data_IF_754920318802
#
_entry.id   IF_754920318802
#
_cell.length_a   1.000
_cell.length_b   1.000
_cell.length_c   1.000
_cell.angle_alpha   90.00
_cell.angle_beta   90.00
_cell.angle_gamma   90.00
#
_symmetry.space_group_name_H-M   'P 1'
#
loop_
_entity.id
_entity.type
_entity.pdbx_description
1 polymer ?
#
# COMPACT_ATOMS: atom_id res chain seq x y z
N UNK A 1 21.52 11.47 -13.83
CA UNK A 1 20.10 10.75 -14.12
C UNK A 1 19.21 11.80 -13.20
N UNK A 2 17.83 12.72 -14.04
CA UNK A 2 17.09 13.45 -13.10
C UNK A 2 16.53 12.64 -12.54
N UNK A 3 16.17 13.06 -11.23
CA UNK A 3 15.50 12.50 -10.02
C UNK A 3 13.81 12.37 -10.92
N UNK A 4 12.86 11.37 -10.60
CA UNK A 4 11.92 11.08 -11.20
C UNK A 4 11.28 11.36 -10.21
N UNK A 5 11.29 13.19 -10.23
CA UNK A 5 10.67 13.94 -8.90
C UNK A 5 8.69 14.11 -9.27
N UNK A 6 8.47 13.26 -8.98
CA UNK A 6 6.79 13.14 -8.98
C UNK A 6 6.11 13.84 -10.14
N UNK A 7 5.88 12.65 -10.93
CA UNK A 7 4.93 12.74 -12.04
C UNK A 7 3.79 13.78 -11.35
N UNK A 8 3.35 13.77 -10.16
CA UNK A 8 2.52 14.61 -9.20
C UNK A 8 3.37 15.91 -9.86
N UNK A 9 2.73 16.65 -10.12
CA UNK A 9 2.80 18.46 -9.92
C UNK A 9 2.79 18.59 -8.83
N UNK A 10 3.07 19.86 -8.53
CA UNK A 10 2.94 20.78 -7.45
C UNK A 10 1.46 20.79 -7.18
N UNK A 11 0.76 21.28 -8.39
CA UNK A 11 -1.23 21.54 -8.14
C UNK A 11 -1.47 20.34 -7.08
N UNK A 12 -1.00 19.14 -7.36
CA UNK A 12 -1.96 17.90 -6.45
C UNK A 12 -1.31 18.45 -5.14
N UNK A 13 -0.45 18.55 -4.61
CA UNK A 13 0.04 18.64 -3.22
C UNK A 13 -0.50 19.78 -2.93
N UNK A 14 -0.35 20.98 -3.28
CA UNK A 14 -1.16 21.84 -2.94
C UNK A 14 -3.08 21.96 -3.03
N UNK A 15 -3.48 21.12 -4.03
CA UNK A 15 -5.48 20.58 -3.56
C UNK A 15 -4.83 19.84 -2.42
N UNK A 16 -4.55 18.73 -2.07
CA UNK A 16 -4.42 17.92 -1.02
C UNK A 16 -4.45 18.94 0.23
N UNK A 17 -3.49 19.73 0.47
CA UNK A 17 -3.28 20.44 1.35
C UNK A 17 -4.56 21.25 1.46
N UNK A 18 -4.78 22.11 0.45
CA UNK A 18 -5.95 22.88 1.12
C UNK A 18 -7.53 22.31 1.43
N UNK A 19 -7.59 20.89 1.07
CA UNK A 19 -8.74 19.91 1.07
C UNK A 19 -8.99 19.79 3.04
N UNK A 20 -7.28 19.66 3.63
CA UNK A 20 -7.03 19.26 4.75
C UNK A 20 -7.10 20.57 5.66
N UNK A 21 -6.82 21.08 5.38
CA UNK A 21 -6.76 22.82 5.88
C UNK A 21 -7.90 23.13 5.96
N UNK A 22 -8.94 22.81 5.01
CA UNK A 22 -10.27 23.51 5.36
C UNK A 22 -11.31 22.58 6.14
N UNK A 23 -10.92 21.42 6.54
CA UNK A 23 -11.55 20.78 7.89
C UNK A 23 -10.52 20.75 9.04
N UNK A 24 -9.21 21.95 9.42
CA UNK A 24 -9.41 22.51 10.85
C UNK A 24 -9.90 23.42 11.09
N UNK A 25 -9.93 23.53 12.83
CA UNK A 25 -11.09 24.25 13.59
C UNK A 25 -10.19 25.60 12.90
N UNK A 26 -10.83 27.07 12.99
CA UNK A 26 -10.57 28.42 13.40
C UNK A 26 -8.90 28.21 14.27
N UNK A 27 -8.28 29.00 14.12
CA UNK A 27 -6.60 29.29 14.99
C UNK A 27 -6.35 27.89 15.44
N UNK A 28 -6.52 26.87 14.42
CA UNK A 28 -5.55 25.81 14.71
C UNK A 28 -4.01 25.74 13.71
N UNK A 29 -3.16 25.26 14.14
CA UNK A 29 -1.99 24.63 13.63
C UNK A 29 -2.11 23.24 13.55
N UNK A 30 -1.51 22.54 12.32
CA UNK A 30 -1.45 20.85 11.82
C UNK A 30 0.08 20.99 11.43
N UNK A 31 0.75 19.96 12.20
CA UNK A 31 2.75 19.61 12.03
C UNK A 31 2.69 17.97 11.53
N UNK A 32 3.33 17.71 11.01
CA UNK A 32 3.72 16.75 9.51
C UNK A 32 4.91 15.84 10.07
N UNK A 33 5.75 15.37 10.31
CA UNK A 33 7.12 15.34 10.54
C UNK A 33 7.35 13.93 9.45
N UNK A 34 8.21 13.71 9.26
CA UNK A 34 9.06 12.84 8.54
C UNK A 34 8.83 11.90 9.28
N UNK A 35 9.68 10.49 8.83
CA UNK A 35 9.78 9.46 9.42
C UNK A 35 11.29 9.62 9.72
N UNK A 36 12.04 8.86 10.40
CA UNK A 36 12.95 8.77 11.00
C UNK A 36 14.03 7.77 9.72
N UNK A 37 15.03 8.15 9.90
CA UNK A 37 16.25 7.18 9.22
C UNK A 37 16.57 6.21 10.92
N UNK A 38 16.07 4.66 10.20
CA UNK A 38 16.61 3.51 11.17
C UNK A 38 18.31 3.36 10.95
N UNK A 39 19.23 2.93 11.97
CA UNK A 39 20.41 2.79 12.03
C UNK A 39 20.28 0.93 11.87
N UNK A 40 20.83 0.52 11.22
CA UNK A 40 21.27 -1.00 11.52
C UNK A 40 22.02 -1.19 12.85
N UNK A 41 23.25 -2.39 12.78
CA UNK A 41 24.17 -2.32 13.82
C UNK A 41 25.42 -1.74 13.52
N UNK A 42 25.49 -1.12 12.76
CA UNK A 42 26.86 0.36 13.03
C UNK A 42 26.74 1.94 12.05
N UNK A 43 27.34 1.54 11.23
CA UNK A 43 26.75 2.96 10.49
C UNK A 43 26.41 2.93 9.84
N UNK A 44 26.05 1.54 8.91
CA UNK A 44 24.88 1.56 8.18
C UNK A 44 23.16 2.12 8.61
N UNK A 45 22.63 2.25 7.67
CA UNK A 45 20.74 2.89 7.69
C UNK A 45 20.20 2.09 7.13
N UNK A 46 18.84 2.19 7.60
CA UNK A 46 17.67 1.39 6.53
C UNK A 46 17.26 2.54 5.32
N UNK A 47 16.72 2.02 4.43
CA UNK A 47 16.61 3.09 3.32
C UNK A 47 15.01 3.88 3.93
N UNK A 48 15.29 5.03 4.06
CA UNK A 48 13.90 5.88 4.52
C UNK A 48 12.61 5.69 3.76
N UNK A 49 11.66 5.28 4.48
CA UNK A 49 10.48 5.57 3.84
C UNK A 49 9.51 7.05 4.09
N UNK A 50 9.46 7.42 3.36
CA UNK A 50 8.92 9.00 4.01
C UNK A 50 7.14 8.50 4.40
N UNK A 51 7.14 9.31 5.70
CA UNK A 51 5.83 9.33 6.11
C UNK A 51 5.02 10.10 4.73
N UNK A 52 4.01 8.41 5.14
CA UNK A 52 2.78 8.78 4.01
C UNK A 52 1.98 9.99 3.80
N UNK A 53 1.59 10.86 4.84
CA UNK A 53 0.98 11.66 5.17
C UNK A 53 1.98 13.21 4.54
N UNK A 54 3.12 13.02 5.32
CA UNK A 54 4.23 13.89 4.55
C UNK A 54 4.28 14.19 3.10
N UNK A 55 4.59 13.05 2.69
CA UNK A 55 4.51 12.84 1.03
C UNK A 55 2.92 13.21 0.38
N UNK A 56 1.97 12.89 0.76
CA UNK A 56 0.63 13.54 0.67
C UNK A 56 0.31 14.79 0.41
N UNK A 57 1.01 15.26 1.49
CA UNK A 57 0.98 17.17 1.80
C UNK A 57 2.18 17.82 0.94
N UNK A 58 3.08 16.95 0.36
CA UNK A 58 4.27 18.42 0.23
C UNK A 58 4.94 17.53 -1.09
N UNK A 59 5.18 16.08 -1.92
CA UNK A 59 5.95 15.19 -2.46
C UNK A 59 7.43 15.09 -1.91
N UNK A 60 7.32 15.41 -0.98
CA UNK A 60 9.19 15.61 -0.73
C UNK A 60 9.02 14.42 0.08
N UNK A 61 10.12 13.22 -0.13
CA UNK A 61 10.71 12.54 0.44
C UNK A 61 11.95 12.32 1.48
N UNK A 62 12.19 13.78 1.14
CA UNK A 62 13.95 13.73 2.15
C UNK A 62 13.50 13.83 3.94
N UNK A 63 14.84 13.14 4.20
CA UNK A 63 14.55 12.98 5.90
C UNK A 63 14.85 14.27 6.53
N UNK A 64 13.98 13.93 7.49
CA UNK A 64 14.06 15.32 8.75
C UNK A 64 13.08 16.45 8.01
N UNK A 65 12.19 16.25 7.31
CA UNK A 65 11.52 17.44 6.59
C UNK A 65 10.26 17.27 7.75
N UNK A 66 9.81 18.93 7.97
CA UNK A 66 8.86 19.26 8.77
C UNK A 66 7.86 20.24 8.24
N UNK A 67 6.44 19.84 7.88
CA UNK A 67 5.13 20.46 7.37
C UNK A 67 4.25 21.06 8.42
N UNK A 68 4.43 22.84 8.29
CA UNK A 68 3.65 23.23 9.57
C UNK A 68 2.25 23.81 8.84
N UNK A 69 1.19 23.73 8.66
CA UNK A 69 0.28 24.55 8.38
C UNK A 69 -0.40 25.65 9.56
N UNK A 70 -0.67 26.70 9.11
CA UNK A 70 -1.72 27.21 10.14
C UNK A 70 -2.35 28.05 9.20
N UNK A 71 -3.31 27.64 8.88
CA UNK A 71 -4.51 29.12 7.64
C UNK A 71 -4.69 30.22 8.31
N UNK A 72 -4.56 30.07 9.57
CA UNK A 72 -5.26 31.51 10.58
C UNK A 72 -3.94 32.40 10.84
N UNK A 73 -2.68 31.57 10.56
CA UNK A 73 -1.77 32.39 11.03
C UNK A 73 -1.62 34.76 10.11
N UNK A 74 -1.60 34.93 11.77
CA UNK A 74 -1.23 36.47 11.42
C UNK A 74 -0.62 37.03 10.09
N UNK A 75 0.64 36.88 10.01
CA UNK A 75 1.34 36.96 8.55
C UNK A 75 1.17 35.65 7.38
N UNK A 76 0.29 36.25 6.42
CA UNK A 76 -0.04 35.05 5.42
C UNK A 76 1.64 34.08 5.07
N UNK A 77 2.53 34.77 4.99
CA UNK A 77 3.62 33.75 5.20
C UNK A 77 3.74 32.53 5.97
N UNK A 78 3.05 32.75 6.95
CA UNK A 78 2.85 31.72 7.73
C UNK A 78 2.09 30.67 7.97
N UNK A 79 0.95 30.59 6.66
CA UNK A 79 -0.08 29.56 6.78
C UNK A 79 0.63 28.49 6.02
N UNK A 80 1.60 27.98 5.09
CA UNK A 80 2.12 27.12 4.93
C UNK A 80 3.91 27.14 4.74
N UNK A 81 4.79 26.12 6.06
CA UNK A 81 6.24 26.31 6.07
C UNK A 81 6.06 24.81 5.73
N UNK A 82 7.50 24.44 5.01
CA UNK A 82 8.20 23.22 5.05
C UNK A 82 9.33 23.45 4.99
N UNK A 83 10.06 22.82 6.76
CA UNK A 83 11.24 22.86 6.64
C UNK A 83 12.03 21.45 6.45
N UNK A 84 13.39 21.89 5.98
CA UNK A 84 14.04 21.00 5.32
C UNK A 84 15.75 20.70 5.57
N UNK A 85 16.00 19.88 5.92
CA UNK A 85 17.28 19.62 6.78
C UNK A 85 18.53 20.67 6.15
N UNK A 86 19.03 21.34 6.87
CA UNK A 86 20.10 22.20 6.63
C UNK A 86 21.03 21.81 5.78
N UNK A 87 21.83 22.22 4.78
CA UNK A 87 22.78 22.33 3.54
C UNK A 87 24.03 22.39 3.98
N UNK A 88 24.89 21.73 3.84
CA UNK A 88 26.46 21.67 4.22
C UNK A 88 27.25 21.04 3.30
N UNK A 89 28.23 21.64 2.67
CA UNK A 89 29.14 21.17 1.63
C UNK A 89 29.69 19.23 2.18
N UNK A 90 29.95 19.53 3.69
CA UNK A 90 30.53 18.64 4.25
C UNK A 90 29.64 17.33 4.00
N UNK A 91 28.66 17.71 4.72
CA UNK A 91 27.15 16.60 4.30
C UNK A 91 27.06 15.92 2.89
N UNK A 92 27.29 17.06 1.74
CA UNK A 92 27.19 16.73 0.05
C UNK A 92 27.95 15.40 -0.07
N UNK A 93 29.66 15.30 0.37
CA UNK A 93 30.54 14.79 0.24
C UNK A 93 29.88 13.00 0.85
N UNK A 94 29.09 13.13 1.42
CA UNK A 94 29.14 12.16 2.41
C UNK A 94 27.75 11.34 1.98
N UNK A 95 26.68 12.03 1.73
CA UNK A 95 25.56 11.58 1.76
C UNK A 95 24.54 12.00 0.72
N UNK A 96 25.45 12.41 -0.23
CA UNK A 96 25.13 13.37 -1.38
C UNK A 96 24.27 14.68 -1.93
N UNK A 97 23.73 15.49 -2.62
CA UNK A 97 22.78 16.15 -3.20
C UNK A 97 21.79 16.04 -2.42
N UNK A 98 21.24 17.19 -1.44
CA UNK A 98 20.16 17.46 -0.70
C UNK A 98 19.11 18.24 -1.46
N UNK A 99 17.82 18.69 -1.16
CA UNK A 99 17.18 19.18 -1.87
C UNK A 99 17.41 21.10 -1.34
N UNK A 100 17.36 21.85 -2.31
CA UNK A 100 17.47 23.11 -2.02
C UNK A 100 16.48 23.61 -1.91
N UNK A 101 15.73 25.22 -1.23
CA UNK A 101 14.55 25.47 -0.80
C UNK A 101 14.13 25.59 -2.21
N UNK A 102 14.64 26.11 -3.34
CA UNK A 102 13.95 26.22 -4.51
C UNK A 102 12.93 24.86 -4.88
N UNK A 103 14.63 23.96 -5.10
CA UNK A 103 13.78 22.77 -5.33
C UNK A 103 13.08 21.84 -4.75
N UNK A 104 12.52 21.80 -3.28
CA UNK A 104 11.64 21.96 -2.09
C UNK A 104 10.30 22.37 -2.79
N UNK A 105 10.29 24.02 -2.90
CA UNK A 105 9.04 25.11 -3.40
C UNK A 105 8.52 24.04 -4.69
N UNK A 106 9.46 23.85 -5.60
CA UNK A 106 8.97 23.22 -7.40
C UNK A 106 8.00 22.39 -6.92
N UNK A 107 8.72 21.26 -6.04
CA UNK A 107 8.03 20.13 -5.63
C UNK A 107 6.56 19.69 -5.17
N UNK A 108 6.73 20.66 -3.87
CA UNK A 108 5.64 21.09 -2.93
C UNK A 108 5.11 21.86 -3.25
N UNK A 109 4.83 23.08 -3.67
CA UNK A 109 4.54 24.70 -4.05
C UNK A 109 4.50 25.18 -3.26
N UNK A 110 4.74 25.07 -1.75
CA UNK A 110 5.04 25.78 -0.82
C UNK A 110 6.06 27.05 -0.78
N UNK A 111 5.38 28.03 -0.66
CA UNK A 111 6.46 28.99 -1.14
C UNK A 111 7.43 29.50 -0.08
N UNK A 112 7.61 28.94 1.11
CA UNK A 112 8.07 29.60 2.14
C UNK A 112 8.85 28.06 2.97
N UNK A 113 10.28 27.54 2.62
CA UNK A 113 10.46 26.57 2.57
C UNK A 113 11.87 27.30 3.87
N UNK A 114 12.03 26.68 4.67
CA UNK A 114 13.03 27.15 5.66
C UNK A 114 14.12 26.26 6.08
N UNK A 115 15.63 26.41 6.45
CA UNK A 115 16.36 25.41 7.13
C UNK A 115 15.37 24.75 8.20
N UNK A 116 15.89 23.33 8.87
CA UNK A 116 15.65 22.43 10.12
C UNK A 116 15.76 23.00 11.20
N UNK A 117 17.34 23.80 11.63
CA UNK A 117 17.79 24.70 12.19
C UNK A 117 16.97 25.98 12.90
N UNK A 118 15.96 26.37 12.23
CA UNK A 118 15.23 27.59 12.46
C UNK A 118 13.87 26.82 12.89
N UNK A 119 13.49 25.53 12.94
CA UNK A 119 11.95 25.28 13.15
C UNK A 119 12.11 25.61 14.71
N UNK A 120 12.13 25.30 15.65
CA UNK A 120 12.20 25.76 16.82
C UNK A 120 11.65 26.79 17.12
N UNK A 121 12.37 28.22 16.82
CA UNK A 121 12.14 29.24 16.53
C UNK A 121 10.46 30.05 16.44
N UNK A 122 10.55 29.55 14.69
CA UNK A 122 9.33 29.60 14.05
C UNK A 122 8.30 28.98 14.87
N UNK A 123 8.41 27.96 15.28
CA UNK A 123 7.31 27.05 15.66
C UNK A 123 7.10 27.63 17.07
N UNK A 124 7.68 27.90 17.79
CA UNK A 124 7.45 28.50 18.84
C UNK A 124 6.37 30.05 18.79
N UNK A 125 6.81 30.62 18.08
CA UNK A 125 5.91 32.09 17.65
C UNK A 125 4.60 31.61 16.99
N UNK A 126 4.49 30.12 16.37
CA UNK A 126 3.32 30.02 15.82
C UNK A 126 2.53 29.88 17.13
N UNK A 127 2.88 28.71 17.96
CA UNK A 127 2.27 27.96 19.21
C UNK A 127 1.97 29.66 20.23
N UNK A 128 2.51 30.35 19.85
CA UNK A 128 2.09 31.50 20.71
C UNK A 128 0.65 32.55 20.05
N UNK A 129 0.54 32.06 18.63
CA UNK A 129 -0.90 32.32 17.86
C UNK A 129 -1.70 31.19 18.07
N UNK A 130 -1.52 30.36 17.75
CA UNK A 130 -2.20 29.09 18.11
C UNK A 130 -3.04 28.45 19.36
N UNK A 131 -4.69 28.41 18.97
CA UNK A 131 -5.06 28.28 19.82
C UNK A 131 -5.13 26.41 20.19
N UNK A 132 -5.41 25.62 19.34
CA UNK A 132 -5.23 24.28 18.94
C UNK A 132 -4.22 23.51 18.07
N UNK A 133 -3.74 22.77 18.44
CA UNK A 133 -2.26 22.00 17.30
C UNK A 133 -2.94 20.67 17.17
N UNK A 134 -3.06 19.94 16.05
CA UNK A 134 -3.57 19.02 15.17
C UNK A 134 -1.94 18.38 15.07
N UNK A 135 -1.61 17.06 15.58
CA UNK A 135 -0.65 16.29 16.10
C UNK A 135 -0.96 14.93 15.19
N UNK A 136 0.09 14.41 14.07
CA UNK A 136 -0.37 13.25 13.83
C UNK A 136 0.52 12.23 14.05
N UNK A 137 -0.21 10.50 14.05
CA UNK A 137 -0.32 9.87 14.88
C UNK A 137 -0.15 8.46 13.86
N UNK A 138 0.79 7.34 13.50
CA UNK A 138 0.06 6.16 12.94
C UNK A 138 -1.31 5.46 14.02
N UNK A 139 -2.21 6.11 13.39
CA UNK A 139 -3.52 4.94 14.28
C UNK A 139 -3.78 3.91 13.26
N UNK A 140 -3.53 3.23 12.28
CA UNK A 140 -3.47 2.75 11.75
C UNK A 140 -4.26 1.06 12.51
N UNK A 141 -5.07 0.46 12.08
CA UNK A 141 -5.41 -0.66 12.88
C UNK A 141 -4.67 -1.99 13.01
N UNK A 142 -3.93 -1.98 12.07
CA UNK A 142 -3.04 -3.29 11.99
C UNK A 142 -1.65 -2.87 12.36
N UNK A 143 -1.56 -1.73 13.12
CA UNK A 143 -0.42 -0.99 13.53
C UNK A 143 0.14 -2.09 14.71
N UNK A 144 1.06 -3.13 14.87
CA UNK A 144 1.20 -3.98 16.34
C UNK A 144 2.44 -3.92 16.46
N UNK A 145 3.37 -2.88 15.62
CA UNK A 145 4.76 -2.55 16.44
C UNK A 145 3.87 -1.24 17.48
N UNK A 146 5.14 -1.49 18.62
CA UNK A 146 4.97 0.02 19.35
C UNK A 146 5.29 0.90 18.53
N UNK A 147 4.52 2.18 18.59
CA UNK A 147 4.58 3.56 17.71
C UNK A 147 4.75 4.64 18.93
N UNK A 148 5.48 4.04 20.11
CA UNK A 148 5.67 5.31 20.96
C UNK A 148 6.70 6.06 20.65
N UNK A 149 7.83 5.36 20.03
CA UNK A 149 9.47 5.48 19.24
C UNK A 149 9.68 6.60 17.96
N UNK A 150 8.23 6.50 17.38
CA UNK A 150 8.30 6.88 15.99
C UNK A 150 8.09 8.66 16.07
N UNK A 151 9.24 9.26 15.28
CA UNK A 151 9.32 10.67 15.09
C UNK A 151 8.23 11.76 15.51
N UNK A 152 6.68 11.08 15.15
CA UNK A 152 5.68 11.80 15.38
C UNK A 152 5.29 11.62 16.98
N UNK A 153 5.30 10.61 17.02
CA UNK A 153 5.02 10.38 18.75
C UNK A 153 5.97 10.80 19.51
N UNK A 154 7.44 10.96 19.64
CA UNK A 154 8.32 11.60 20.09
C UNK A 154 7.77 13.35 20.61
N UNK A 155 7.85 13.81 18.88
CA UNK A 155 7.47 15.17 18.79
C UNK A 155 6.26 15.22 19.45
N UNK A 156 4.98 14.56 19.46
CA UNK A 156 3.67 14.61 20.18
C UNK A 156 4.11 14.92 21.47
N UNK A 157 4.60 14.20 22.46
CA UNK A 157 5.32 14.03 23.27
C UNK A 157 5.55 15.25 24.24
N UNK A 158 6.73 15.58 22.94
CA UNK A 158 7.82 17.18 23.53
C UNK A 158 6.87 18.61 23.41
N UNK A 159 6.22 18.46 22.09
CA UNK A 159 4.84 19.29 22.44
C UNK A 159 3.97 19.39 23.27
N UNK A 160 3.22 18.53 23.63
CA UNK A 160 2.22 18.51 24.94
C UNK A 160 2.93 18.65 25.91
N UNK A 161 4.17 18.41 26.45
CA UNK A 161 4.78 18.74 27.65
C UNK A 161 5.38 20.42 27.27
N UNK A 162 6.19 20.70 26.31
CA UNK A 162 6.17 22.50 26.20
C UNK A 162 5.04 23.32 26.13
N UNK A 163 3.59 23.01 25.63
CA UNK A 163 2.76 23.72 25.41
C UNK A 163 1.45 23.48 25.68
N UNK A 164 1.81 22.75 27.93
CA UNK A 164 0.31 21.98 28.10
C UNK A 164 -0.72 22.79 27.93
N UNK A 165 -1.16 24.06 27.92
CA UNK A 165 -1.94 24.78 28.16
C UNK A 165 -3.41 25.00 26.49
N UNK A 166 -2.26 23.87 25.27
CA UNK A 166 -2.89 24.33 24.23
C UNK A 166 -4.03 23.23 23.67
N UNK A 167 -4.99 23.00 23.42
CA UNK A 167 -5.94 22.08 23.07
C UNK A 167 -5.10 21.06 22.15
N UNK A 168 -5.43 19.93 21.68
CA UNK A 168 -4.77 18.92 21.14
C UNK A 168 -5.88 17.95 20.22
N UNK A 169 -5.79 17.83 18.91
CA UNK A 169 -6.47 17.14 18.00
C UNK A 169 -5.67 15.81 17.36
N UNK A 170 -6.32 15.10 16.42
CA UNK A 170 -5.83 13.74 16.13
C UNK A 170 -5.77 14.49 14.44
N UNK A 171 -4.97 14.26 14.04
CA UNK A 171 -4.59 14.94 12.55
C UNK A 171 -5.29 13.95 11.51
N UNK A 172 -4.75 12.39 12.10
CA UNK A 172 -5.30 11.42 11.19
C UNK A 172 -6.79 10.81 10.73
N UNK A 173 -7.53 11.37 11.78
CA UNK A 173 -9.26 11.32 10.68
C UNK A 173 -9.06 11.72 10.04
N UNK A 174 -8.76 13.12 9.83
CA UNK A 174 -8.75 14.41 8.44
C UNK A 174 -7.86 13.62 7.38
N UNK A 175 -6.53 13.32 7.52
CA UNK A 175 -5.89 12.01 6.48
C UNK A 175 -6.41 11.08 5.89
N UNK A 176 -7.25 10.09 7.24
CA UNK A 176 -7.55 9.23 6.51
C UNK A 176 -9.01 9.15 5.57
N UNK A 177 -9.93 10.24 5.76
CA UNK A 177 -11.02 10.86 4.86
C UNK A 177 -10.39 11.26 3.31
N UNK A 178 -9.42 12.14 3.28
CA UNK A 178 -8.25 12.50 2.78
C UNK A 178 -7.65 11.59 1.52
N UNK A 179 -7.38 10.49 1.87
CA UNK A 179 -6.16 9.87 1.44
C UNK A 179 -7.17 8.61 0.88
N UNK A 180 -8.39 8.01 1.55
CA UNK A 180 -9.02 7.60 1.22
C UNK A 180 -9.64 7.37 -0.54
N UNK A 181 -10.17 8.66 -0.73
CA UNK A 181 -10.37 9.23 -2.15
C UNK A 181 -9.36 9.87 -2.91
N UNK A 182 -8.97 8.67 -3.60
CA UNK A 182 -7.65 9.15 -4.62
C UNK A 182 -8.00 10.45 -5.86
N UNK A 183 -7.20 11.20 -5.75
CA UNK A 183 -7.60 11.67 -6.85
C UNK A 183 -6.80 11.35 -8.40
N UNK A 184 -7.18 11.70 -9.57
CA UNK A 184 -6.88 11.43 -11.25
C UNK A 184 -5.47 11.07 -11.15
N UNK A 185 -4.92 12.18 -10.23
CA UNK A 185 -3.40 11.78 -10.63
C UNK A 185 -3.13 10.70 -9.44
N UNK A 186 -3.42 10.79 -8.39
CA UNK A 186 -2.82 9.55 -7.54
C UNK A 186 -3.27 8.01 -8.46
N UNK A 187 -4.37 7.90 -8.75
CA UNK A 187 -5.20 7.01 -9.89
C UNK A 187 -3.45 6.79 -10.86
N UNK A 188 -3.39 7.30 -11.49
CA UNK A 188 -2.43 7.27 -12.47
C UNK A 188 -1.21 6.58 -11.94
N UNK A 189 -1.06 7.40 -11.46
CA UNK A 189 0.30 6.77 -10.43
C UNK A 189 0.14 5.10 -9.87
N UNK A 190 -0.99 4.75 -9.54
CA UNK A 190 -1.08 3.44 -8.69
C UNK A 190 -1.63 2.55 -10.25
N UNK A 191 -1.80 3.07 -11.56
CA UNK A 191 -2.06 2.45 -12.72
C UNK A 191 -0.48 2.11 -13.36
N UNK A 192 0.39 3.04 -12.93
CA UNK A 192 2.24 2.88 -13.72
C UNK A 192 2.51 1.40 -12.96
N UNK A 193 2.59 1.71 -11.46
CA UNK A 193 2.74 0.30 -10.68
C UNK A 193 2.07 -0.67 -10.88
N UNK A 194 0.57 -0.74 -11.55
CA UNK A 194 0.28 -1.71 -12.58
C UNK A 194 0.73 -2.25 -13.21
N UNK A 195 1.25 -1.44 -14.17
CA UNK A 195 1.58 -1.53 -15.53
C UNK A 195 2.80 -2.15 -15.50
N UNK A 196 3.99 -1.91 -14.48
CA UNK A 196 5.20 -2.34 -14.38
C UNK A 196 4.66 -3.88 -13.78
N UNK A 197 3.79 -4.33 -12.56
CA UNK A 197 3.75 -5.26 -12.03
C UNK A 197 3.41 -6.32 -13.25
N UNK A 198 1.77 -6.23 -14.39
CA UNK A 198 2.25 -7.05 -15.23
C UNK A 198 3.16 -7.36 -16.27
N UNK A 199 4.25 -6.43 -16.04
CA UNK A 199 5.30 -6.43 -16.77
C UNK A 199 6.07 -7.32 -16.51
N UNK A 200 6.47 -7.41 -15.03
CA UNK A 200 6.88 -8.62 -14.19
C UNK A 200 6.46 -9.89 -14.32
N UNK A 201 5.03 -9.85 -13.97
CA UNK A 201 4.06 -10.90 -13.63
C UNK A 201 4.54 -11.84 -15.40
N UNK A 202 4.27 -11.36 -16.28
CA UNK A 202 4.58 -11.40 -17.82
C UNK A 202 5.85 -12.25 -18.20
N UNK A 203 6.62 -11.67 -17.58
CA UNK A 203 7.67 -12.29 -17.53
C UNK A 203 8.45 -13.04 -16.41
N UNK A 204 7.82 -12.98 -15.35
CA UNK A 204 7.92 -14.88 -14.01
C UNK A 204 7.31 -15.34 -15.12
N UNK A 205 5.75 -15.58 -14.89
CA UNK A 205 5.21 -16.79 -15.58
C UNK A 205 5.68 -17.27 -16.96
N UNK A 206 6.67 -16.69 -17.95
CA UNK A 206 7.66 -17.47 -19.01
C UNK A 206 8.61 -17.91 -18.42
N UNK A 207 9.13 -17.76 -17.05
CA UNK A 207 10.34 -18.28 -16.33
C UNK A 207 9.78 -19.33 -15.75
N UNK A 208 9.12 -19.47 -15.10
CA UNK A 208 8.49 -20.53 -14.28
C UNK A 208 8.59 -21.84 -14.52
N UNK A 209 9.30 -22.57 -13.93
CA UNK A 209 9.09 -24.16 -14.40
C UNK A 209 9.88 -25.04 -13.20
N UNK A 210 9.56 -26.43 -13.20
CA UNK A 210 10.36 -27.36 -12.53
C UNK A 210 11.99 -27.26 -12.23
N UNK A 211 12.11 -27.46 -10.92
CA UNK A 211 13.77 -26.83 -10.77
C UNK A 211 14.10 -25.48 -10.42
N UNK A 212 13.27 -24.67 -10.34
CA UNK A 212 13.16 -23.46 -10.50
C UNK A 212 13.22 -22.53 -8.73
N UNK A 213 13.94 -22.06 -8.05
CA UNK A 213 14.39 -22.01 -7.02
C UNK A 213 13.12 -20.45 -6.55
N UNK A 214 12.14 -20.65 -5.64
CA UNK A 214 11.17 -19.14 -5.43
C UNK A 214 11.71 -17.74 -5.28
N UNK A 215 13.69 -18.42 -4.75
CA UNK A 215 14.07 -16.61 -5.22
C UNK A 215 15.04 -16.64 -6.77
N UNK A 216 14.61 -17.37 -7.33
CA UNK A 216 14.98 -16.57 -8.63
C UNK A 216 13.71 -16.19 -9.23
N UNK A 217 12.71 -16.41 -8.93
CA UNK A 217 11.30 -15.98 -9.41
C UNK A 217 11.51 -14.39 -8.66
N UNK A 218 11.64 -14.33 -7.33
CA UNK A 218 11.97 -13.11 -7.01
C UNK A 218 13.15 -12.15 -7.31
N UNK A 219 14.17 -12.60 -8.23
CA UNK A 219 15.27 -11.90 -8.57
C UNK A 219 14.34 -11.14 -10.53
N UNK A 220 13.98 -12.38 -10.75
CA UNK A 220 13.18 -11.91 -12.14
C UNK A 220 11.96 -10.59 -11.55
N UNK A 221 11.07 -10.62 -10.66
CA UNK A 221 10.40 -9.54 -10.96
C UNK A 221 11.30 -8.06 -9.97
N UNK A 222 12.75 -8.44 -9.40
CA UNK A 222 13.34 -7.43 -8.87
C UNK A 222 14.14 -6.75 -10.14
N UNK A 223 14.48 -7.51 -11.12
CA UNK A 223 14.98 -7.26 -12.59
C UNK A 223 14.21 -6.35 -13.21
N UNK A 224 12.70 -6.71 -13.50
CA UNK A 224 12.01 -5.83 -14.07
C UNK A 224 11.42 -4.68 -13.27
N UNK A 225 11.26 -4.36 -12.22
CA UNK A 225 11.20 -3.55 -10.99
C UNK A 225 11.92 -2.29 -10.93
N UNK A 226 13.49 -2.52 -10.94
CA UNK A 226 14.83 -1.52 -10.25
C UNK A 226 14.64 -1.22 -11.71
N UNK A 227 14.57 -2.24 -12.97
CA UNK A 227 15.65 -1.53 -14.15
C UNK A 227 14.45 -0.86 -14.75
N UNK A 228 13.23 -0.35 -14.72
CA UNK A 228 11.77 0.43 -14.77
C UNK A 228 12.00 1.81 -13.44
N UNK A 229 12.93 1.89 -12.39
CA UNK A 229 12.77 2.82 -11.33
C UNK A 229 11.71 2.63 -10.30
N UNK A 230 11.43 1.58 -10.68
CA UNK A 230 10.09 0.69 -9.53
C UNK A 230 11.01 0.29 -8.00
N UNK A 231 9.92 -0.09 -7.30
CA UNK A 231 10.39 -0.92 -6.42
C UNK A 231 9.60 -2.04 -5.88
N UNK A 232 9.61 -2.74 -4.88
CA UNK A 232 8.73 -3.96 -3.90
C UNK A 232 8.35 -3.40 -3.21
N UNK A 233 6.35 -3.56 -3.39
CA UNK A 233 5.49 -2.21 -3.01
C UNK A 233 5.60 -2.84 -1.53
N UNK A 234 6.11 -4.62 -0.98
CA UNK A 234 6.19 -5.13 0.23
C UNK A 234 7.11 -5.93 -0.27
N UNK A 235 7.35 -6.98 1.07
CA UNK A 235 8.16 -8.34 0.78
C UNK A 235 7.35 -9.22 -0.08
N UNK A 236 8.21 -9.69 -1.01
CA UNK A 236 7.42 -10.73 -1.64
C UNK A 236 6.97 -12.12 -0.64
N UNK A 237 6.11 -12.23 -1.39
CA UNK A 237 5.62 -14.14 -1.10
C UNK A 237 5.54 -14.10 -2.31
N UNK A 238 6.58 -15.47 -2.24
CA UNK A 238 6.50 -16.82 -3.79
C UNK A 238 6.66 -17.85 -3.11
N UNK A 239 5.67 -18.80 -3.29
CA UNK A 239 5.03 -19.70 -2.24
C UNK A 239 4.72 -21.22 -3.17
N UNK A 240 5.44 -21.85 -2.94
CA UNK A 240 5.52 -22.85 -3.87
C UNK A 240 4.89 -23.74 -2.89
N UNK A 241 3.95 -25.30 -3.48
CA UNK A 241 3.32 -26.19 -3.38
C UNK A 241 2.90 -25.91 -1.54
N UNK A 242 2.96 -26.44 -0.98
CA UNK A 242 2.71 -26.29 0.83
C UNK A 242 3.25 -24.67 1.41
N UNK A 243 3.70 -24.42 0.78
CA UNK A 243 4.21 -22.89 1.65
C UNK A 243 3.06 -21.59 1.20
N UNK A 244 2.27 -22.13 0.04
CA UNK A 244 0.99 -21.20 -0.07
C UNK A 244 0.18 -21.15 1.33
N UNK A 245 0.19 -22.14 2.15
CA UNK A 245 -0.62 -22.03 3.24
C UNK A 245 -0.42 -21.37 4.27
N UNK A 246 0.70 -20.75 4.36
CA UNK A 246 1.32 -19.69 4.91
C UNK A 246 1.39 -18.40 4.51
N UNK A 247 0.13 -17.66 5.14
CA UNK A 247 0.03 -16.26 4.43
C UNK A 247 0.92 -15.15 4.65
N UNK A 248 1.84 -15.51 4.57
CA UNK A 248 3.03 -14.45 4.89
C UNK A 248 4.02 -15.19 4.97
N UNK A 249 4.43 -16.20 4.43
CA UNK A 249 5.93 -16.97 3.64
C UNK A 249 6.72 -16.02 2.82
N UNK A 250 7.74 -15.35 3.46
CA UNK A 250 8.34 -14.24 3.19
C UNK A 250 9.84 -14.76 2.82
N UNK A 251 10.64 -16.55 2.95
CA UNK A 251 12.10 -17.03 3.11
C UNK A 251 12.21 -16.79 1.52
N UNK A 252 11.18 -17.41 0.34
CA UNK A 252 11.44 -17.88 -1.10
C UNK A 252 12.90 -18.38 -1.18
N UNK A 253 12.91 -19.84 -0.21
CA UNK A 253 13.71 -20.63 -0.50
C UNK A 253 13.38 -21.80 -1.26
N UNK A 254 12.23 -22.14 -1.44
CA UNK A 254 12.00 -23.53 -2.05
C UNK A 254 12.08 -23.24 -3.37
N UNK A 255 12.35 -24.74 -3.80
CA UNK A 255 12.71 -25.30 -5.11
C UNK A 255 11.11 -25.81 -5.50
N UNK A 256 10.90 -25.38 -6.87
CA UNK A 256 9.20 -25.28 -7.22
C UNK A 256 9.06 -27.18 -8.04
N UNK A 257 8.51 -27.99 -7.33
CA UNK A 257 8.32 -29.01 -8.03
C UNK A 257 7.79 -29.38 -9.14
N UNK A 258 7.57 -30.28 -9.97
CA UNK A 258 6.39 -31.20 -10.90
C UNK A 258 5.76 -31.20 -10.55
N UNK A 259 4.05 -30.56 -10.80
CA UNK A 259 3.31 -30.61 -10.21
C UNK A 259 2.54 -29.90 -8.86
N UNK A 260 3.56 -28.80 -8.62
CA UNK A 260 3.36 -27.88 -7.92
C UNK A 260 3.13 -26.72 -8.53
N UNK A 261 1.52 -25.96 -7.73
CA UNK A 261 1.46 -24.63 -7.71
C UNK A 261 2.43 -23.69 -7.04
N UNK A 262 2.70 -22.16 -7.48
CA UNK A 262 3.12 -21.22 -7.16
C UNK A 262 2.41 -20.08 -6.94
N UNK A 263 1.64 -19.93 -5.74
CA UNK A 263 1.44 -18.35 -5.16
C UNK A 263 2.25 -17.23 -5.21
N UNK A 264 2.02 -16.59 -6.30
CA UNK A 264 2.94 -15.19 -6.30
C UNK A 264 2.14 -13.78 -5.71
N UNK A 265 2.59 -13.75 -4.53
CA UNK A 265 1.80 -12.15 -4.18
C UNK A 265 3.09 -11.28 -4.17
N UNK A 266 3.40 -10.59 -4.90
CA UNK A 266 4.29 -9.34 -5.66
C UNK A 266 3.80 -8.26 -6.34
N UNK A 267 4.35 -7.41 -5.81
CA UNK A 267 3.16 -5.87 -6.78
C UNK A 267 4.51 -5.10 -6.58
N UNK A 268 4.87 -3.90 -7.59
CA UNK A 268 5.31 -2.93 -8.01
C UNK A 268 4.95 -1.55 -6.81
N UNK A 269 6.18 -0.92 -6.78
CA UNK A 269 5.88 0.59 -6.11
C UNK A 269 6.43 1.52 -7.08
N UNK A 270 5.74 2.85 -7.32
CA UNK A 270 6.21 3.52 -8.45
C UNK A 270 5.88 5.18 -7.79
N UNK A 271 6.71 6.01 -7.48
CA UNK A 271 6.56 7.30 -6.85
C UNK A 271 5.64 7.21 -5.27
N UNK A 272 6.19 6.46 -4.83
CA UNK A 272 6.08 5.83 -3.72
C UNK A 272 4.16 5.37 -3.49
N UNK A 273 3.21 5.27 -4.74
CA UNK A 273 2.05 4.67 -4.75
C UNK A 273 2.25 3.03 -5.28
N UNK A 274 1.42 2.34 -4.23
CA UNK A 274 1.44 0.84 -4.58
C UNK A 274 0.42 0.27 -5.67
N UNK A 275 0.62 -0.88 -6.13
CA UNK A 275 -0.07 -1.81 -6.56
C UNK A 275 -0.05 -3.15 -5.78
N UNK A 276 -0.89 -4.07 -5.64
CA UNK A 276 -1.32 -5.33 -5.23
C UNK A 276 -1.71 -6.48 -6.32
N UNK A 277 -1.02 -7.44 -6.00
CA UNK A 277 -1.18 -8.37 -6.91
C UNK A 277 -1.24 -9.53 -6.95
N UNK A 278 -1.96 -10.65 -6.41
CA UNK A 278 -1.47 -12.22 -6.62
C UNK A 278 -2.21 -13.11 -6.86
N UNK A 279 -1.31 -13.90 -8.14
CA UNK A 279 -1.78 -14.51 -9.08
C UNK A 279 -1.07 -16.02 -8.30
N UNK A 280 -1.62 -17.37 -8.61
CA UNK A 280 -1.40 -18.52 -8.42
C UNK A 280 -1.31 -19.49 -10.10
N UNK A 281 -0.11 -20.07 -10.12
CA UNK A 281 0.13 -20.38 -11.62
C UNK A 281 0.76 -21.92 -11.17
N UNK A 282 0.70 -22.47 -12.28
CA UNK A 282 1.03 -24.11 -11.68
C UNK A 282 2.53 -24.37 -12.47
N UNK A 283 3.62 -24.64 -11.33
CA UNK A 283 4.67 -24.96 -11.56
C UNK A 283 4.88 -25.74 -13.29
N UNK A 284 4.27 -26.55 -13.96
CA UNK A 284 4.47 -27.22 -15.36
C UNK A 284 3.52 -26.95 -16.39
N UNK A 285 3.28 -25.36 -16.19
CA UNK A 285 2.43 -24.69 -17.33
C UNK A 285 1.22 -25.64 -17.43
N UNK A 286 0.78 -26.32 -16.81
CA UNK A 286 -0.20 -26.76 -16.70
C UNK A 286 -1.33 -27.29 -15.37
N UNK A 287 -2.38 -26.94 -15.43
CA UNK A 287 -3.03 -27.08 -13.84
C UNK A 287 -3.78 -28.64 -13.86
N UNK A 288 -3.30 -29.43 -12.73
CA UNK A 288 -4.30 -30.63 -13.35
C UNK A 288 -5.67 -30.63 -12.59
N UNK A 289 -6.41 -31.33 -12.87
CA UNK A 289 -7.94 -31.55 -12.73
C UNK A 289 -8.07 -31.01 -11.43
N UNK A 290 -7.79 -31.04 -10.46
CA UNK A 290 -8.32 -31.08 -9.02
C UNK A 290 -7.91 -29.07 -8.50
N UNK A 291 -6.26 -28.72 -9.25
CA UNK A 291 -5.93 -27.70 -9.12
C UNK A 291 -7.27 -26.88 -10.18
N UNK A 292 -7.80 -26.77 -11.16
CA UNK A 292 -8.53 -26.25 -12.14
C UNK A 292 -10.06 -26.05 -11.17
N UNK A 293 -10.41 -27.41 -10.55
CA UNK A 293 -11.41 -27.31 -10.31
C UNK A 293 -10.94 -26.11 -8.80
N UNK A 294 -10.34 -26.24 -7.76
CA UNK A 294 -10.55 -25.66 -6.63
C UNK A 294 -9.88 -23.52 -7.11
N UNK A 295 -8.79 -23.55 -8.69
CA UNK A 295 -8.83 -22.19 -9.09
C UNK A 295 -10.13 -21.35 -9.73
N UNK A 296 -10.82 -22.67 -10.06
CA UNK A 296 -12.17 -22.09 -11.35
C UNK A 296 -13.06 -21.49 -9.87
N UNK A 297 -13.42 -21.95 -8.90
CA UNK A 297 -13.70 -21.70 -7.95
C UNK A 297 -13.38 -20.35 -6.99
N UNK A 298 -12.21 -19.88 -6.43
CA UNK A 298 -11.57 -18.98 -5.99
C UNK A 298 -12.08 -18.00 -7.48
N UNK A 299 -11.74 -17.81 -8.61
CA UNK A 299 -11.64 -17.18 -9.77
C UNK A 299 -13.55 -16.85 -9.93
N UNK A 300 -14.86 -17.78 -9.30
CA UNK A 300 -15.78 -17.38 -9.46
C UNK A 300 -16.54 -16.49 -7.71
N UNK A 301 -15.22 -16.78 -7.12
CA UNK A 301 -15.53 -16.18 -5.77
C UNK A 301 -15.27 -14.72 -6.04
N UNK A 302 -13.83 -14.61 -6.68
CA UNK A 302 -13.29 -13.07 -6.97
C UNK A 302 -14.18 -12.45 -7.32
N UNK A 303 -14.77 -13.05 -8.82
CA UNK A 303 -16.08 -12.30 -9.42
C UNK A 303 -16.89 -12.06 -9.02
N UNK A 304 -17.30 -12.95 -8.03
CA UNK A 304 -18.72 -12.15 -6.90
C UNK A 304 -18.26 -11.24 -6.33
N UNK A 305 -16.86 -11.02 -5.30
CA UNK A 305 -16.59 -9.93 -4.53
C UNK A 305 -16.45 -8.88 -5.89
N UNK A 306 -15.72 -8.72 -6.76
CA UNK A 306 -15.56 -8.00 -7.96
C UNK A 306 -16.79 -7.15 -8.33
N UNK A 307 -17.92 -7.44 -8.19
CA UNK A 307 -19.08 -7.10 -9.14
C UNK A 307 -20.08 -6.86 -7.70
N UNK A 308 -19.48 -7.12 -6.99
CA UNK A 308 -20.32 -6.34 -5.37
C UNK A 308 -19.75 -5.01 -5.17
N UNK A 309 -18.64 -4.46 -5.54
CA UNK A 309 -17.94 -3.23 -5.13
C UNK A 309 -18.22 -2.74 -5.96
N UNK A 310 -18.97 -1.32 -5.21
CA UNK A 310 -19.92 -0.42 -5.77
C UNK A 310 -20.37 0.93 -4.73
N UNK A 311 -19.90 2.49 -4.85
CA UNK A 311 -20.62 3.36 -3.97
C UNK A 311 -21.55 3.16 -3.02
N UNK A 312 -21.00 3.24 -1.44
CA UNK A 312 -21.68 2.91 -0.67
C UNK A 312 -22.02 1.66 0.11
N UNK A 313 -21.34 0.53 -0.10
CA UNK A 313 -20.84 -0.77 0.45
C UNK A 313 -19.76 0.02 1.25
N UNK A 314 -20.63 -1.00 2.40
CA UNK A 314 -19.58 -0.49 3.50
C UNK A 314 -18.64 -1.89 3.93
N UNK A 315 -17.33 -2.29 4.10
CA UNK A 315 -16.27 -3.35 4.10
C UNK A 315 -17.01 -4.30 5.03
N UNK A 316 -17.60 -3.99 6.04
CA UNK A 316 -18.36 -4.91 6.80
C UNK A 316 -19.24 -6.17 5.72
N UNK A 317 -20.02 -5.26 4.84
CA UNK A 317 -21.72 -5.60 4.09
C UNK A 317 -20.79 -6.90 3.33
N UNK A 318 -18.99 -5.72 2.59
CA UNK A 318 -18.66 -6.94 1.34
C UNK A 318 -17.73 -8.15 2.04
N UNK A 319 -17.51 -8.16 3.29
CA UNK A 319 -16.73 -8.88 3.99
C UNK A 319 -18.03 -10.59 4.41
N UNK A 320 -19.07 -10.58 4.75
CA UNK A 320 -20.15 -11.19 4.25
C UNK A 320 -20.61 -11.71 3.18
N UNK A 321 -20.96 -10.95 2.21
CA UNK A 321 -21.06 -11.00 0.71
C UNK A 321 -19.91 -12.46 0.32
N UNK A 322 -18.75 -12.02 0.71
CA UNK A 322 -17.19 -12.49 0.16
C UNK A 322 -17.34 -14.02 1.16
N UNK A 323 -17.75 -14.45 2.15
CA UNK A 323 -17.94 -15.42 3.15
C UNK A 323 -19.29 -15.87 2.45
N UNK A 324 -20.27 -16.02 1.86
CA UNK A 324 -21.38 -16.51 1.70
C UNK A 324 -21.05 -17.14 0.25
N UNK A 325 -20.14 -16.32 -0.72
CA UNK A 325 -19.62 -17.32 -1.62
C UNK A 325 -18.48 -17.94 -1.41
N UNK A 326 -17.63 -17.84 -0.71
CA UNK A 326 -16.53 -19.02 -0.43
C UNK A 326 -17.35 -19.80 0.58
N UNK A 327 -18.04 -20.11 1.71
CA UNK A 327 -18.63 -21.17 2.14
C UNK A 327 -20.02 -22.24 1.03
N UNK A 328 -19.74 -21.74 -0.06
CA UNK A 328 -20.84 -21.96 -1.07
C UNK A 328 -19.67 -22.85 -1.82
N UNK A 329 -18.92 -22.27 -2.37
CA UNK A 329 -17.76 -23.13 -3.43
C UNK A 329 -17.25 -23.73 -2.72
N UNK A 330 -16.89 -23.56 -1.00
CA UNK A 330 -16.01 -24.94 -0.19
C UNK A 330 -16.88 -26.11 -0.15
N UNK A 331 -18.77 -26.13 0.05
CA UNK A 331 -19.59 -27.05 -0.15
C UNK A 331 -19.73 -28.30 -1.70
N UNK A 332 -19.84 -26.86 -2.90
CA UNK A 332 -19.60 -27.26 -3.95
C UNK A 332 -17.62 -28.58 -4.28
N UNK A 333 -16.93 -27.91 -3.81
CA UNK A 333 -16.05 -28.59 -3.82
C UNK A 333 -15.41 -29.76 -2.70
N UNK A 334 -16.80 -30.00 -2.10
CA UNK A 334 -16.91 -31.23 -1.17
C UNK A 334 -15.65 -31.16 0.26
N UNK A 335 -15.20 -30.05 0.50
CA UNK A 335 -14.12 -29.51 1.72
C UNK A 335 -15.60 -29.24 3.41
N UNK A 336 -16.55 -28.42 2.38
CA UNK A 336 -17.33 -28.44 3.99
C UNK A 336 -18.57 -28.70 3.41
N UNK A 337 -19.28 -29.62 4.43
CA UNK A 337 -20.57 -29.63 4.61
C UNK A 337 -21.76 -28.70 5.09
N UNK A 338 -23.26 -29.06 4.28
CA UNK A 338 -23.82 -27.73 4.59
C UNK A 338 -24.27 -28.12 6.19
N UNK A 339 -24.09 -29.21 7.06
CA UNK A 339 -24.53 -29.07 8.34
C UNK A 339 -23.05 -28.37 9.16
N UNK A 340 -21.70 -28.40 8.83
CA UNK A 340 -20.72 -27.45 9.64
C UNK A 340 -21.16 -26.07 9.50
N UNK A 341 -21.46 -25.46 8.11
CA UNK A 341 -22.15 -24.27 7.78
C UNK A 341 -23.26 -23.76 8.29
N UNK A 342 -24.58 -24.43 8.60
CA UNK A 342 -25.47 -24.29 9.78
C UNK A 342 -25.58 -24.34 10.97
N UNK A 343 -24.03 -24.85 11.53
CA UNK A 343 -23.95 -25.27 12.85
C UNK A 343 -23.23 -24.07 13.35
N UNK A 344 -22.48 -23.37 12.34
CA UNK A 344 -21.37 -22.69 12.75
C UNK A 344 -22.05 -21.28 13.44
N UNK A 345 -21.47 -20.97 14.78
CA UNK A 345 -21.72 -19.25 15.74
C UNK A 345 -20.89 -18.26 15.34
N UNK A 346 -21.41 -17.22 15.47
CA UNK A 346 -20.57 -16.28 15.69
C UNK A 346 -19.17 -16.34 15.71
N UNK A 347 -17.90 -15.90 14.94
CA UNK A 347 -16.36 -15.65 15.19
C UNK A 347 -15.95 -17.53 14.96
N UNK A 348 -16.40 -18.45 14.64
CA UNK A 348 -16.48 -20.23 14.59
C UNK A 348 -17.06 -20.25 12.98
N UNK A 349 -16.71 -19.28 12.39
CA UNK A 349 -17.29 -19.53 10.78
C UNK A 349 -16.37 -20.98 10.45
N UNK A 350 -17.35 -22.08 9.45
CA UNK A 350 -16.42 -22.97 9.20
C UNK A 350 -15.07 -22.64 7.96
N UNK A 351 -16.00 -21.77 7.63
CA UNK A 351 -14.71 -21.19 6.29
C UNK A 351 -13.58 -20.98 6.42
N UNK A 352 -13.46 -20.79 7.86
CA UNK A 352 -11.77 -20.18 8.71
C UNK A 352 -11.20 -21.08 8.57
N UNK A 353 -11.42 -21.91 7.97
CA UNK A 353 -10.40 -23.07 8.17
C UNK A 353 -9.95 -23.68 6.50
N UNK A 354 -10.33 -22.54 5.92
CA UNK A 354 -9.76 -22.89 4.24
C UNK A 354 -9.47 -21.38 3.41
N UNK A 355 -10.00 -20.55 4.33
CA UNK A 355 -10.22 -18.85 4.22
C UNK A 355 -10.56 -17.95 5.51
N UNK A 356 -9.24 -17.41 6.01
CA UNK A 356 -8.76 -16.96 7.61
C UNK A 356 -8.74 -15.55 7.24
N UNK A 357 -8.20 -15.12 6.53
CA UNK A 357 -8.37 -13.04 5.98
C UNK A 357 -9.33 -12.86 5.88
N UNK A 358 -9.32 -11.08 4.95
CA UNK A 358 -10.67 -9.98 4.77
C UNK A 358 -10.52 -10.48 3.24
N UNK A 359 -11.42 -10.08 2.45
CA UNK A 359 -11.13 -10.11 0.99
C UNK A 359 -10.32 -8.97 0.19
N UNK A 360 -10.17 -8.01 1.13
CA UNK A 360 -9.42 -6.87 0.58
C UNK A 360 -9.37 -5.46 1.41
N UNK A 361 -8.42 -4.69 1.12
CA UNK A 361 -7.99 -3.72 1.52
C UNK A 361 -7.92 -2.25 0.87
N UNK A 362 -7.78 -1.32 1.42
CA UNK A 362 -7.36 -0.14 0.89
C UNK A 362 -5.94 0.13 0.46
N UNK A 363 -5.57 0.36 -0.72
CA UNK A 363 -4.46 0.84 -1.32
C UNK A 363 -4.01 2.23 -1.61
N UNK A 364 -2.83 2.56 -1.90
CA UNK A 364 -2.37 3.71 -2.12
C UNK A 364 -1.01 3.89 -1.77
N UNK A 365 -0.72 5.31 -1.38
CA UNK A 365 0.79 5.62 -0.56
C UNK A 365 1.49 4.01 0.52
N UNK A 366 0.34 3.57 1.18
CA UNK A 366 0.54 2.87 1.58
C UNK A 366 0.12 1.47 1.32
N UNK A 367 0.41 -0.16 1.07
CA UNK A 367 -0.06 -1.10 0.80
C UNK A 367 -1.51 -1.49 1.84
N UNK A 368 -1.51 -1.37 2.71
CA UNK A 368 -2.39 -1.58 3.43
C UNK A 368 -2.53 -0.03 3.74
N UNK A 369 -3.64 1.14 2.98
CA UNK A 369 -3.66 2.27 3.02
C UNK A 369 -4.98 2.81 4.25
N UNK A 370 -4.69 3.98 4.48
CA UNK A 370 -6.03 4.40 5.37
C UNK A 370 -7.30 4.50 5.04
N UNK A 371 -8.14 4.08 5.83
CA UNK A 371 -9.54 4.40 5.40
C UNK A 371 -10.39 4.34 6.54
N UNK A 372 -11.60 4.88 6.27
CA UNK A 372 -12.31 4.96 7.34
C UNK A 372 -13.22 3.83 7.72
N UNK A 373 -13.22 2.95 8.09
CA UNK A 373 -14.15 1.21 8.59
C UNK A 373 -15.80 1.70 8.21
N UNK A 374 -16.20 2.37 9.08
CA UNK A 374 -17.05 2.27 8.84
C UNK A 374 -18.37 3.57 7.89
N UNK A 375 -17.11 3.90 6.80
CA UNK A 375 -17.54 4.84 5.83
C UNK A 375 -17.93 3.92 4.51
N UNK A 376 -18.93 4.56 3.88
CA UNK A 376 -19.40 3.67 2.80
C UNK A 376 -18.80 4.05 1.39
N UNK A 377 -17.89 2.75 0.86
CA UNK A 377 -17.05 3.04 -0.31
C UNK A 377 -17.71 4.29 -1.22
N UNK A 378 -16.68 5.15 -1.83
CA UNK A 378 -17.32 5.90 -2.28
C UNK A 378 -16.48 6.69 -3.95
N UNK A 379 -16.83 6.66 -5.18
CA UNK A 379 -15.83 6.55 -6.39
C UNK A 379 -14.23 7.17 -6.14
N UNK A 380 -13.33 6.96 -6.31
CA UNK A 380 -11.92 7.27 -6.16
C UNK A 380 -11.18 6.42 -5.12
N UNK A 381 -11.93 5.41 -4.28
CA UNK A 381 -11.41 4.48 -3.62
C UNK A 381 -10.70 3.34 -4.54
N UNK A 382 -9.87 3.41 -3.97
CA UNK A 382 -8.92 1.83 -4.46
C UNK A 382 -8.52 1.10 -3.79
N UNK A 383 -8.82 -0.36 -3.88
CA UNK A 383 -9.55 -1.60 -3.18
C UNK A 383 -8.17 -2.13 -3.41
N UNK A 384 -7.99 -3.34 -2.69
CA UNK A 384 -8.02 -5.06 -3.53
C UNK A 384 -8.62 -5.54 -3.30
N UNK A 385 -8.76 -6.60 -4.23
CA UNK A 385 -10.38 -8.01 -3.66
C UNK A 385 -9.29 -8.86 -3.88
N UNK A 386 -9.21 -10.07 -3.11
CA UNK A 386 -8.21 -10.93 -2.84
C UNK A 386 -8.88 -12.31 -2.26
N UNK A 387 -9.89 -12.78 -2.44
CA UNK A 387 -10.09 -14.40 -2.15
C UNK A 387 -9.43 -15.38 -2.19
N UNK A 388 -9.33 -16.25 -1.51
CA UNK A 388 -8.63 -17.42 -1.27
C UNK A 388 -9.19 -18.31 -1.43
N UNK A 389 -8.56 -19.71 -1.38
CA UNK A 389 -8.64 -21.38 -0.65
C UNK A 389 -7.60 -21.84 -0.39
N UNK A 390 -6.89 -22.42 0.73
CA UNK A 390 -6.25 -22.67 1.49
C UNK A 390 -6.36 -24.34 1.93
N UNK A 391 -5.81 -25.20 1.14
CA UNK A 391 -5.63 -26.81 1.86
C UNK A 391 -4.56 -27.54 2.07
N UNK A 392 -4.27 -27.63 3.44
CA UNK A 392 -3.12 -27.85 3.78
C UNK A 392 -2.79 -29.21 3.52
N UNK A 393 -3.82 -30.23 3.49
CA UNK A 393 -4.35 -31.65 3.16
C UNK A 393 -3.93 -31.75 2.04
N UNK A 394 -4.56 -31.42 1.02
CA UNK A 394 -3.78 -30.92 -0.28
C UNK A 394 -2.38 -30.02 -0.94
N UNK A 395 -1.64 -29.67 0.24
CA UNK A 395 -0.32 -28.82 0.02
C UNK A 395 -0.67 -28.01 -0.72
N UNK A 396 -1.78 -27.16 -0.98
CA UNK A 396 -2.21 -26.15 -1.81
C UNK A 396 -2.74 -24.93 -1.26
N UNK A 397 -2.46 -23.87 -1.86
CA UNK A 397 -3.12 -22.18 -1.64
C UNK A 397 -3.45 -21.61 -3.04
N UNK A 398 -4.79 -21.19 -2.69
CA UNK A 398 -4.90 -20.49 -4.36
C UNK A 398 -5.57 -18.94 -3.79
N UNK A 399 -5.04 -18.42 -4.35
CA UNK A 399 -5.36 -16.63 -3.86
C UNK A 399 -5.41 -15.99 -5.65
N UNK A 400 -6.53 -15.27 -5.57
CA UNK A 400 -6.04 -14.42 -6.90
C UNK A 400 -7.12 -12.73 -6.17
N UNK A 401 -5.87 -11.81 -6.68
CA UNK A 401 -5.78 -10.59 -6.24
C UNK A 401 -5.87 -9.55 -7.14
N UNK A 402 -6.52 -8.48 -7.40
CA UNK A 402 -6.24 -7.38 -8.19
C UNK A 402 -6.17 -6.28 -7.43
N UNK A 403 -5.88 -5.03 -7.70
CA UNK A 403 -6.11 -3.47 -7.46
C UNK A 403 -7.57 -3.21 -8.06
N UNK A 404 -7.90 -2.71 -8.02
CA UNK A 404 -9.81 -2.27 -8.28
C UNK A 404 -10.01 -0.66 -7.71
N UNK A 405 -10.30 0.12 -8.35
CA UNK A 405 -10.62 1.10 -8.86
C UNK A 405 -12.59 1.43 -8.31
N UNK A 406 -13.15 1.75 -7.48
CA UNK A 406 -14.22 2.18 -7.25
C UNK A 406 -14.84 3.40 -8.24
N UNK A 407 -15.55 2.87 -8.54
CA UNK A 407 -16.11 4.47 -10.18
C UNK A 407 -17.89 4.08 -9.68
N UNK A 408 -18.27 5.92 -10.11
CA UNK A 408 -19.44 5.64 -10.06
C UNK A 408 -20.59 4.84 -10.44
N UNK A 409 -20.18 3.96 -11.70
CA UNK A 409 -20.79 2.99 -12.08
C UNK A 409 -20.19 1.48 -11.50
N UNK A 410 -19.75 1.24 -10.68
CA UNK A 410 -19.26 0.33 -9.76
C UNK A 410 -17.94 -0.37 -10.09
N UNK A 411 -17.10 -1.29 -10.06
CA UNK A 411 -15.45 -1.75 -9.57
C UNK A 411 -14.79 -1.74 -11.12
N UNK A 412 -13.47 -1.28 -11.44
CA UNK A 412 -12.58 -1.32 -12.23
C UNK A 412 -11.45 -2.21 -12.02
N UNK A 413 -10.75 -2.66 -12.74
CA UNK A 413 -9.71 -3.73 -12.10
C UNK A 413 -8.69 -2.38 -12.98
N UNK A 414 -7.96 -2.11 -12.07
CA UNK A 414 -6.37 -1.92 -12.88
C UNK A 414 -5.56 -2.58 -13.17
N UNK A 415 -5.58 -3.92 -13.25
CA UNK A 415 -5.13 -4.90 -13.53
C UNK A 415 -5.37 -6.15 -14.08
N UNK A 416 -6.83 -5.42 -15.57
CA UNK A 416 -7.34 -6.14 -16.07
C UNK A 416 -6.50 -6.75 -17.61
N UNK A 417 -5.50 -6.22 -17.24
CA UNK A 417 -4.53 -6.69 -18.51
C UNK A 417 -3.80 -7.94 -18.66
N UNK A 418 -3.56 -8.31 -17.19
CA UNK A 418 -2.91 -9.52 -16.23
C UNK A 418 -4.30 -10.68 -16.59
N UNK A 419 -3.78 -11.70 -17.05
CA UNK A 419 -4.61 -12.70 -17.08
C UNK A 419 -4.88 -13.68 -15.60
N UNK A 420 -6.30 -13.84 -15.55
CA UNK A 420 -6.64 -14.36 -14.19
C UNK A 420 -7.60 -15.75 -14.92
N UNK A 421 -8.01 -16.26 -15.07
CA UNK A 421 -8.97 -16.97 -16.03
C UNK A 421 -7.95 -18.62 -16.11
N UNK A 422 -7.93 -19.23 -15.48
CA UNK A 422 -6.93 -20.75 -15.91
C UNK A 422 -6.53 -21.02 -17.16
N UNK A 423 -7.63 -20.82 -17.87
CA UNK A 423 -7.22 -21.18 -19.92
C UNK A 423 -5.87 -20.38 -19.87
N UNK A 424 -6.51 -19.07 -19.70
CA UNK A 424 -5.56 -17.78 -19.91
C UNK A 424 -4.13 -17.62 -19.18
N UNK A 425 -3.87 -18.75 -17.93
CA UNK A 425 -2.80 -18.54 -17.46
C UNK A 425 -1.88 -19.33 -18.49
N UNK A 426 -2.77 -20.89 -18.56
CA UNK A 426 -2.15 -21.60 -19.20
C UNK A 426 -1.05 -21.07 -20.61
N UNK A 427 -2.03 -20.50 -21.36
CA UNK A 427 -1.77 -19.92 -22.48
C UNK A 427 -0.70 -18.93 -22.55
N UNK A 428 -0.97 -18.31 -21.36
CA UNK A 428 0.58 -17.20 -21.35
C UNK A 428 1.85 -18.11 -20.44
N UNK A 429 1.91 -19.11 -20.08
CA UNK A 429 3.22 -19.77 -19.66
C UNK A 429 3.06 -20.84 -20.63
N UNK A 430 2.81 -20.75 -21.99
CA UNK A 430 3.11 -21.59 -23.02
C UNK A 430 3.32 -20.88 -24.28
N UNK A 431 3.23 -19.71 -24.03
CA UNK A 431 3.55 -18.59 -24.71
C UNK A 431 5.37 -18.72 -24.54
N UNK A 432 6.48 -20.02 -25.33
CA UNK A 432 8.02 -20.01 -25.15
C UNK A 432 8.66 -18.79 -25.63
N UNK A 433 9.12 -17.70 -24.99
CA UNK A 433 9.59 -16.98 -25.13
C UNK A 433 11.06 -17.28 -26.08
N UNK A 434 10.76 -16.98 -27.63
CA UNK A 434 12.13 -16.78 -27.77
C UNK A 434 12.99 -15.81 -28.25
N UNK A 435 12.99 -15.75 -26.90
CA UNK A 435 14.15 -13.64 -26.84
C UNK A 435 15.15 -14.21 -25.47
N UNK A 436 15.68 -15.08 -25.11
CA UNK A 436 16.96 -15.63 -24.05
C UNK A 436 18.04 -16.44 -24.77
N UNK A 437 18.37 -15.78 -25.69
CA UNK A 437 19.72 -16.70 -26.63
C UNK A 437 21.04 -15.57 -26.73
#
# INVERSE_FOLDING_TARGET
MASLSSSLGATVFTSHRTRVVAQLEPRSLAVVNNNDVLPTNADGTLVLHPNSDLFYLTGVEQEETILVLFPDAHEERNREILFIRDHSPLLEIWEGKKLSKSEATMISGIKRVEALSSFAGIFHSLMCEAGTVYLNANEHPRAHVEIGFTREARFAKDCIAKYPLHEYRRLARIMYRERAVKSSGEIEMIRLACGLTRDAFNRVAKFVKPGVNERQIQAEFAHEFISNGGKFAYTPIIAAGENACALHYIRNDSTCQAGDLVLLDVAASIHNYNSDLTRTIPVSGRFSSRQKQIYDAVYRAYRACFMALKPGLIAKDWKVIAQQVIEKELVDLGLLTMEEVRSQGPGKEALSKYFMHGVGHSIGLDVHDVQLVDAPMQPGWVMTCEPAIYIREERMGIRLEDTVLVTEHGAVSLMADIPMESDSIEDLMSETGARWA
#
